data_IF_504476540144
#
_entry.id   IF_504476540144
#
_cell.length_a   1.000
_cell.length_b   1.000
_cell.length_c   1.000
_cell.angle_alpha   90.00
_cell.angle_beta   90.00
_cell.angle_gamma   90.00
#
_symmetry.space_group_name_H-M   'P 1'
#
loop_
_entity.id
_entity.type
_entity.pdbx_description
1 polymer ?
#
# COMPACT_ATOMS: atom_id res chain seq x y z
N UNK A 1 -31.63 13.28 -10.48
CA UNK A 1 -30.29 14.29 -9.44
C UNK A 1 -30.39 14.03 -8.16
N UNK A 2 -29.61 13.28 -7.53
CA UNK A 2 -28.98 13.21 -6.32
C UNK A 2 -28.33 14.51 -5.22
N UNK A 3 -28.84 14.59 -4.56
CA UNK A 3 -27.86 16.11 -4.16
C UNK A 3 -26.74 15.73 -3.55
N UNK A 4 -26.01 15.43 -4.11
CA UNK A 4 -24.32 15.74 -3.53
C UNK A 4 -23.75 16.24 -1.89
N UNK A 5 -25.41 16.59 -1.38
CA UNK A 5 -24.89 17.19 0.29
C UNK A 5 -24.45 16.40 1.35
N UNK A 6 -25.16 14.74 0.91
CA UNK A 6 -25.26 13.87 1.71
C UNK A 6 -23.90 13.01 1.51
N UNK A 7 -22.81 12.88 0.66
CA UNK A 7 -22.33 12.69 0.07
C UNK A 7 -20.51 12.34 1.26
N UNK A 8 -20.43 11.23 1.74
CA UNK A 8 -19.19 11.41 3.04
C UNK A 8 -17.91 11.56 2.27
N UNK A 9 -16.54 11.85 2.96
CA UNK A 9 -16.01 12.45 2.29
C UNK A 9 -14.94 11.22 1.86
N UNK A 10 -15.22 10.04 1.29
CA UNK A 10 -14.07 9.24 0.46
C UNK A 10 -15.41 9.36 -0.61
N UNK A 11 -16.65 9.44 -1.02
CA UNK A 11 -17.53 9.83 -2.32
C UNK A 11 -16.79 11.08 -2.73
N UNK A 12 -16.20 12.63 -2.11
CA UNK A 12 -15.43 13.61 -2.48
C UNK A 12 -14.87 13.06 -3.35
N UNK A 13 -13.77 12.53 -2.23
CA UNK A 13 -12.32 12.42 -2.33
C UNK A 13 -12.13 11.40 -4.23
N UNK A 14 -13.04 10.57 -4.57
CA UNK A 14 -13.23 9.95 -5.61
C UNK A 14 -13.96 10.43 -6.68
N UNK A 15 -14.74 11.50 -6.73
CA UNK A 15 -14.81 12.48 -7.85
C UNK A 15 -14.35 13.14 -8.11
N UNK A 16 -13.23 13.83 -7.18
CA UNK A 16 -11.68 14.61 -7.59
C UNK A 16 -11.13 13.72 -8.59
N UNK A 17 -11.15 14.54 -9.84
CA UNK A 17 -10.81 13.94 -11.17
C UNK A 17 -10.13 15.26 -12.18
N UNK A 18 -9.09 14.84 -12.67
CA UNK A 18 -8.30 15.71 -13.58
C UNK A 18 -8.70 14.84 -15.31
N UNK A 19 -8.92 15.34 -16.33
CA UNK A 19 -9.18 15.40 -17.67
C UNK A 19 -7.88 15.53 -18.41
N UNK A 20 -6.92 14.54 -17.77
CA UNK A 20 -5.43 15.01 -18.52
C UNK A 20 -5.05 13.49 -19.50
N UNK A 21 -4.07 13.98 -20.13
CA UNK A 21 -3.16 12.68 -20.77
C UNK A 21 -1.39 12.63 -20.44
N UNK A 22 -1.14 11.86 -20.79
CA UNK A 22 -0.02 11.67 -20.75
C UNK A 22 1.08 12.42 -22.29
N UNK A 23 2.64 12.64 -22.17
CA UNK A 23 3.22 12.90 -22.87
C UNK A 23 3.00 11.95 -24.40
N UNK A 24 2.36 11.44 -24.20
CA UNK A 24 2.38 9.91 -25.75
C UNK A 24 1.17 10.38 -26.00
N UNK A 25 -0.21 11.37 -25.10
CA UNK A 25 -1.37 11.17 -25.83
C UNK A 25 -2.44 10.35 -25.45
N UNK A 26 -1.96 9.73 -24.29
CA UNK A 26 -2.61 8.66 -23.93
C UNK A 26 -3.60 9.58 -22.06
N UNK A 27 -4.77 8.81 -22.30
CA UNK A 27 -5.66 9.58 -21.27
C UNK A 27 -5.13 9.10 -19.78
N UNK A 28 -4.48 9.81 -18.90
CA UNK A 28 -3.79 9.50 -17.44
C UNK A 28 -5.08 8.12 -16.77
N UNK A 29 -4.05 7.78 -16.05
CA UNK A 29 -4.78 6.59 -15.43
C UNK A 29 -5.83 7.53 -14.17
N UNK A 30 -7.27 6.75 -13.82
CA UNK A 30 -8.31 7.26 -13.09
C UNK A 30 -7.84 5.46 -11.73
N UNK A 31 -8.15 6.44 -10.72
CA UNK A 31 -8.55 5.78 -9.62
C UNK A 31 -9.53 4.58 -9.90
N UNK A 32 -8.78 2.99 -9.57
CA UNK A 32 -9.64 1.93 -9.52
C UNK A 32 -9.64 1.29 -8.21
N UNK A 33 -8.77 1.74 -6.90
CA UNK A 33 -8.84 1.03 -6.24
C UNK A 33 -9.14 2.13 -4.67
N UNK A 34 -9.89 1.36 -3.75
CA UNK A 34 -10.15 2.33 -2.67
C UNK A 34 -9.70 1.40 -1.56
N UNK A 35 -8.59 1.64 -0.62
CA UNK A 35 -7.79 0.78 0.62
C UNK A 35 -7.64 1.49 1.52
N UNK A 36 -8.78 1.06 2.73
CA UNK A 36 -8.77 1.62 3.66
C UNK A 36 -7.22 0.50 4.55
N UNK A 37 -6.63 1.07 5.43
CA UNK A 37 -5.97 0.89 6.43
C UNK A 37 -5.49 0.90 7.72
N UNK A 38 -5.09 0.26 8.98
CA UNK A 38 -4.77 0.60 9.95
C UNK A 38 -3.51 0.32 9.94
N UNK A 39 -2.73 1.34 10.90
CA UNK A 39 -1.53 1.07 11.44
C UNK A 39 -1.57 0.38 12.79
N UNK A 40 -1.21 -0.89 13.23
CA UNK A 40 -1.07 -1.19 14.39
C UNK A 40 0.02 -1.13 15.03
N UNK A 41 0.08 -1.53 16.40
CA UNK A 41 1.42 -2.01 17.59
C UNK A 41 1.63 -2.80 17.20
N UNK A 42 3.08 -3.35 17.32
CA UNK A 42 3.18 -4.46 16.70
C UNK A 42 3.65 -5.19 18.23
N UNK A 43 3.05 -5.05 19.18
CA UNK A 43 3.37 -5.83 20.93
C UNK A 43 2.59 -6.73 20.69
N UNK A 44 1.34 -6.58 19.93
CA UNK A 44 0.10 -7.72 20.35
C UNK A 44 0.33 -8.66 19.06
N UNK A 45 1.38 -8.84 18.34
CA UNK A 45 1.69 -9.61 17.10
C UNK A 45 2.79 -10.90 18.09
N UNK A 46 2.19 -11.18 19.38
CA UNK A 46 3.33 -12.48 19.88
C UNK A 46 2.63 -13.54 19.73
N UNK A 47 2.00 -14.09 18.73
CA UNK A 47 1.39 -15.58 18.20
C UNK A 47 0.31 -15.37 16.81
N UNK A 48 0.15 -16.10 16.42
CA UNK A 48 -0.80 -16.89 15.39
C UNK A 48 -2.58 -16.52 15.66
N UNK A 49 -2.58 -16.48 17.34
CA UNK A 49 -4.06 -16.19 17.61
C UNK A 49 -4.70 -14.76 17.49
N UNK A 50 -3.47 -13.76 17.57
CA UNK A 50 -3.92 -12.38 17.04
C UNK A 50 -4.42 -11.91 15.90
N UNK A 51 -4.34 -13.26 14.74
CA UNK A 51 -5.34 -12.79 13.74
C UNK A 51 -7.00 -13.20 14.12
N UNK A 52 -6.70 -14.13 14.84
CA UNK A 52 -8.67 -14.34 15.08
C UNK A 52 -8.97 -13.32 16.26
N UNK A 53 -7.99 -12.86 16.65
CA UNK A 53 -8.77 -11.75 18.09
C UNK A 53 -9.03 -10.62 17.11
N UNK A 54 -7.92 -10.26 16.17
CA UNK A 54 -8.45 -9.04 15.46
C UNK A 54 -9.83 -9.39 14.49
N UNK A 55 -9.99 -10.13 13.61
CA UNK A 55 -11.15 -10.56 13.08
C UNK A 55 -12.39 -10.29 13.92
N UNK A 56 -12.37 -10.85 15.17
CA UNK A 56 -13.52 -10.72 16.25
C UNK A 56 -13.98 -8.93 16.23
N UNK A 57 -12.47 -8.25 16.59
CA UNK A 57 -13.00 -6.87 16.54
C UNK A 57 -13.73 -6.54 15.02
N UNK A 58 -12.93 -6.70 13.81
CA UNK A 58 -13.62 -6.41 12.63
C UNK A 58 -15.42 -7.25 12.56
N UNK A 59 -15.05 -8.05 13.03
CA UNK A 59 -16.92 -8.62 12.98
C UNK A 59 -17.68 -7.82 13.88
N UNK A 60 -17.16 -7.29 14.87
CA UNK A 60 -17.91 -6.38 16.08
C UNK A 60 -18.00 -5.00 15.14
N UNK A 61 -17.31 -4.48 14.58
CA UNK A 61 -17.46 -2.93 13.59
C UNK A 61 -18.17 -3.40 12.78
N UNK A 62 -18.44 -3.90 12.56
CA UNK A 62 -19.17 -4.60 11.13
C UNK A 62 -20.67 -5.13 11.34
N UNK A 63 -20.90 -5.47 12.72
CA UNK A 63 -22.27 -5.73 13.07
C UNK A 63 -22.88 -4.20 13.30
N UNK A 64 -22.25 -3.17 14.18
CA UNK A 64 -22.69 -2.15 14.56
C UNK A 64 -22.68 -0.91 13.47
N UNK A 65 -22.18 -1.41 12.00
CA UNK A 65 -22.11 -0.17 10.95
C UNK A 65 -23.22 -1.09 9.48
N UNK A 66 -23.68 -2.16 10.08
CA UNK A 66 -24.64 -3.13 9.69
C UNK A 66 -23.75 -3.45 7.80
N UNK A 67 -22.18 -3.90 7.64
CA UNK A 67 -21.74 -4.27 6.80
C UNK A 67 -21.33 -5.63 7.20
N UNK A 68 -21.86 -6.31 5.71
CA UNK A 68 -21.54 -7.87 5.45
C UNK A 68 -20.13 -8.02 6.02
N UNK A 69 -20.09 -9.28 7.10
CA UNK A 69 -18.85 -10.21 7.52
C UNK A 69 -19.38 -11.34 6.93
N UNK A 70 -17.71 -12.04 6.04
CA UNK A 70 -18.05 -13.49 5.90
C UNK A 70 -16.35 -13.98 6.26
N UNK A 71 -16.65 -15.04 7.30
CA UNK A 71 -15.62 -15.70 7.15
C UNK A 71 -14.86 -16.28 5.98
N UNK A 72 -13.33 -16.25 6.30
CA UNK A 72 -12.42 -16.86 5.01
C UNK A 72 -11.95 -18.15 5.31
N UNK A 73 -12.03 -19.31 4.84
CA UNK A 73 -10.49 -20.71 4.98
C UNK A 73 -9.57 -19.75 5.61
N UNK A 74 -8.88 -19.50 4.86
CA UNK A 74 -7.68 -18.44 5.23
C UNK A 74 -7.48 -18.37 6.96
N UNK A 75 -8.31 -18.04 7.75
CA UNK A 75 -8.04 -17.58 8.81
C UNK A 75 -7.60 -18.62 10.09
N UNK A 76 -8.06 -20.09 9.71
CA UNK A 76 -7.90 -20.78 9.60
C UNK A 76 -6.26 -21.89 9.50
N UNK A 77 -5.71 -21.22 8.36
CA UNK A 77 -4.64 -21.43 7.66
C UNK A 77 -3.36 -20.96 8.72
N UNK A 78 -2.26 -21.20 8.09
CA UNK A 78 -1.21 -20.36 8.73
C UNK A 78 -0.98 -19.62 7.75
N UNK A 79 0.08 -18.07 8.77
CA UNK A 79 -0.20 -16.72 7.51
C UNK A 79 0.69 -17.37 6.50
N UNK A 80 0.65 -16.62 5.33
CA UNK A 80 1.43 -16.45 4.43
C UNK A 80 2.75 -15.44 4.78
N UNK A 81 3.56 -16.03 4.41
CA UNK A 81 5.20 -15.22 4.62
C UNK A 81 5.55 -14.68 3.01
N UNK A 82 6.37 -13.10 3.23
CA UNK A 82 6.90 -12.36 2.06
C UNK A 82 7.97 -11.96 2.71
N UNK A 83 9.43 -12.09 1.48
CA UNK A 83 10.07 -10.64 2.10
C UNK A 83 9.74 -9.37 1.23
N UNK A 84 9.94 -8.61 1.56
CA UNK A 84 9.82 -7.21 1.05
C UNK A 84 11.23 -6.48 1.45
N UNK A 85 11.66 -6.06 -0.05
CA UNK A 85 13.52 -6.11 -0.33
C UNK A 85 13.09 -4.22 -0.71
N UNK A 86 13.32 -3.10 0.52
CA UNK A 86 12.77 -1.67 -0.06
C UNK A 86 14.61 -1.03 -0.53
N UNK A 87 14.23 -0.53 -1.80
CA UNK A 87 15.52 -0.01 -2.47
C UNK A 87 15.20 1.39 -2.44
N UNK A 88 16.60 1.87 -1.94
CA UNK A 88 16.67 3.48 -2.02
C UNK A 88 18.38 4.06 -2.15
N UNK A 89 18.70 5.26 -2.42
CA UNK A 89 19.82 5.50 -2.08
C UNK A 89 20.29 5.83 -0.81
N UNK A 90 21.61 6.15 -0.44
CA UNK A 90 21.78 6.48 0.87
C UNK A 90 21.50 7.57 1.32
N UNK A 91 20.96 8.39 0.55
CA UNK A 91 20.41 9.88 0.94
C UNK A 91 18.89 9.76 0.79
N UNK A 92 18.21 8.58 0.90
CA UNK A 92 17.13 8.34 0.73
C UNK A 92 16.40 9.10 -0.16
N UNK A 93 16.69 9.37 -1.12
CA UNK A 93 16.37 10.33 -2.98
C UNK A 93 14.93 9.88 -3.05
N UNK A 94 14.35 9.05 -3.32
CA UNK A 94 13.25 8.24 -3.76
C UNK A 94 12.21 8.56 -2.80
N UNK A 95 12.42 8.38 -1.65
CA UNK A 95 11.31 8.46 -0.84
C UNK A 95 11.54 9.63 -0.16
N UNK A 96 12.26 10.53 -0.38
CA UNK A 96 12.00 12.37 0.09
C UNK A 96 11.58 12.73 -0.72
N UNK A 97 11.52 12.20 -2.53
CA UNK A 97 10.55 12.87 -3.32
C UNK A 97 9.24 12.25 -3.82
N UNK A 98 8.73 11.27 -2.58
CA UNK A 98 7.44 10.83 -2.69
C UNK A 98 7.55 9.04 -3.54
N UNK A 99 8.76 8.81 -3.89
CA UNK A 99 8.93 7.38 -4.35
C UNK A 99 9.14 6.47 -3.62
N UNK A 100 8.50 5.08 -4.13
CA UNK A 100 9.18 3.89 -3.49
C UNK A 100 9.31 2.72 -4.38
N UNK A 101 10.44 2.31 -4.23
CA UNK A 101 10.56 0.90 -4.91
C UNK A 101 11.11 -0.34 -4.13
N UNK A 102 10.36 -1.29 -4.07
CA UNK A 102 10.65 -2.42 -3.56
C UNK A 102 10.69 -3.65 -4.16
N UNK A 103 11.26 -4.57 -3.91
CA UNK A 103 10.82 -6.14 -4.54
C UNK A 103 10.28 -7.14 -3.71
N UNK A 104 9.27 -7.71 -3.73
CA UNK A 104 8.53 -8.57 -2.72
C UNK A 104 9.03 -9.76 -3.79
N UNK A 105 9.03 -11.04 -2.72
CA UNK A 105 9.34 -12.49 -3.03
C UNK A 105 8.21 -13.32 -1.76
N UNK A 106 7.42 -14.12 -2.59
CA UNK A 106 6.68 -14.90 -1.78
C UNK A 106 7.05 -16.24 -1.40
N UNK A 107 6.90 -17.04 -0.35
CA UNK A 107 7.39 -17.89 0.45
C UNK A 107 6.15 -18.93 0.28
N UNK A 108 6.24 -20.05 0.03
CA UNK A 108 5.77 -20.77 0.84
C UNK A 108 6.10 -22.02 1.16
N UNK A 109 5.78 -22.73 2.42
CA UNK A 109 6.49 -23.53 3.16
C UNK A 109 8.16 -23.19 3.29
N UNK A 110 8.67 -22.26 3.24
CA UNK A 110 9.92 -22.05 3.28
C UNK A 110 10.97 -21.96 2.50
N UNK A 111 10.22 -21.99 1.13
CA UNK A 111 10.70 -21.96 -0.12
C UNK A 111 10.34 -20.68 -1.01
N UNK A 112 10.81 -19.93 -1.64
CA UNK A 112 10.87 -18.63 -2.73
C UNK A 112 9.91 -19.35 -3.53
N UNK A 113 8.85 -19.00 -4.39
CA UNK A 113 8.02 -19.11 -5.01
C UNK A 113 7.78 -17.98 -5.77
N UNK A 114 7.30 -18.13 -7.00
CA UNK A 114 6.69 -17.82 -8.42
C UNK A 114 8.23 -16.89 -8.84
N UNK A 115 7.43 -15.75 -9.41
CA UNK A 115 8.66 -14.58 -10.22
C UNK A 115 8.46 -13.35 -9.39
N UNK A 116 9.74 -13.14 -8.61
CA UNK A 116 9.66 -11.96 -7.35
C UNK A 116 9.32 -10.79 -8.16
N UNK A 117 8.25 -10.02 -7.57
CA UNK A 117 8.08 -8.61 -8.21
C UNK A 117 8.31 -7.52 -7.56
N UNK A 118 8.80 -6.82 -8.55
CA UNK A 118 9.17 -4.97 -8.55
C UNK A 118 8.27 -4.01 -8.44
N UNK A 119 7.36 -3.51 -7.59
CA UNK A 119 6.57 -2.47 -7.21
C UNK A 119 7.28 -1.19 -7.29
N UNK A 120 6.91 -0.15 -8.22
CA UNK A 120 7.20 1.30 -8.00
C UNK A 120 6.10 2.05 -7.77
N UNK A 121 6.08 2.75 -6.50
CA UNK A 121 4.83 3.89 -6.20
C UNK A 121 5.17 5.45 -6.20
N UNK A 122 4.60 5.93 -6.55
CA UNK A 122 4.40 7.81 -6.00
C UNK A 122 3.17 7.44 -5.28
N UNK A 123 3.03 9.19 -4.43
CA UNK A 123 2.30 9.15 -3.42
C UNK A 123 2.46 10.46 -3.55
N UNK A 124 1.26 11.20 -3.15
CA UNK A 124 1.15 12.23 -2.82
C UNK A 124 -1.00 12.42 -2.31
N UNK A 125 -1.01 13.78 -1.66
CA UNK A 125 -2.58 14.20 -1.48
C UNK A 125 -3.09 14.94 -2.10
N UNK A 126 -2.50 15.34 -3.52
CA UNK A 126 -2.64 16.28 -3.98
C UNK A 126 -3.05 15.19 -5.52
N UNK A 127 -4.31 15.63 -5.98
CA UNK A 127 -4.98 14.68 -6.93
C UNK A 127 -4.53 14.51 -8.76
N UNK A 128 -3.96 16.09 -8.86
CA UNK A 128 -3.46 16.59 -9.62
C UNK A 128 -2.01 15.94 -10.27
N UNK A 129 -0.87 16.41 -8.80
CA UNK A 129 0.23 15.75 -9.25
C UNK A 129 0.02 14.31 -8.93
N UNK A 130 -0.92 13.12 -8.66
CA UNK A 130 -0.81 11.72 -8.70
C UNK A 130 -1.01 11.29 -9.81
N UNK A 131 -2.13 11.94 -10.68
CA UNK A 131 -2.70 11.58 -11.61
C UNK A 131 -2.04 12.45 -12.55
N UNK A 132 -1.12 13.40 -13.34
CA UNK A 132 -0.17 13.76 -13.96
C UNK A 132 0.57 12.55 -13.77
N UNK A 133 1.29 12.36 -13.38
CA UNK A 133 2.36 11.37 -12.86
C UNK A 133 2.48 10.18 -13.83
N UNK A 134 3.36 10.10 -14.53
CA UNK A 134 3.38 8.61 -15.56
C UNK A 134 4.31 8.17 -15.21
N UNK A 135 3.82 6.94 -14.34
CA UNK A 135 4.60 5.57 -13.51
C UNK A 135 4.98 4.34 -14.58
N UNK A 136 4.67 4.45 -15.44
CA UNK A 136 4.98 3.39 -16.67
C UNK A 136 6.52 3.50 -16.70
N UNK A 137 6.60 1.94 -16.50
CA UNK A 137 8.36 1.36 -16.82
C UNK A 137 8.80 1.66 -18.10
N UNK A 138 9.90 1.38 -18.57
CA UNK A 138 10.31 1.67 -19.62
C UNK A 138 10.86 -0.02 -19.89
N UNK A 139 10.08 -1.07 -20.03
CA UNK A 139 10.69 -2.50 -20.45
C UNK A 139 9.52 -2.69 -21.07
N UNK A 140 10.40 -4.33 -21.82
CA UNK A 140 9.69 -5.27 -23.28
C UNK A 140 8.50 -5.98 -22.55
N UNK A 141 8.52 -6.46 -20.96
CA UNK A 141 7.89 -7.20 -20.33
C UNK A 141 6.27 -6.39 -20.32
N UNK A 142 5.29 -7.30 -19.76
CA UNK A 142 4.05 -7.01 -19.21
C UNK A 142 4.02 -6.03 -17.61
N UNK A 143 3.73 -4.87 -17.27
CA UNK A 143 3.57 -4.35 -16.21
C UNK A 143 2.03 -4.36 -15.82
N UNK A 144 1.45 -4.02 -14.49
CA UNK A 144 0.01 -3.67 -14.13
C UNK A 144 0.17 -2.52 -13.56
N UNK A 145 -0.76 -1.21 -13.48
CA UNK A 145 -0.49 -0.14 -13.14
C UNK A 145 -1.84 -0.11 -12.19
N UNK A 146 -1.83 0.66 -11.28
CA UNK A 146 -2.74 0.31 -9.99
C UNK A 146 -2.59 1.85 -9.75
N UNK A 147 -3.96 2.83 -9.61
CA UNK A 147 -3.90 4.02 -9.10
C UNK A 147 -5.01 3.74 -8.00
N UNK A 148 -4.77 4.60 -7.07
CA UNK A 148 -5.45 4.13 -5.56
C UNK A 148 -6.06 5.26 -4.51
N UNK A 149 -6.73 5.51 -4.00
CA UNK A 149 -7.37 6.43 -2.83
C UNK A 149 -6.54 5.64 -1.82
N UNK A 150 -5.89 5.66 -0.76
CA UNK A 150 -5.40 4.46 0.39
C UNK A 150 -6.51 5.81 1.66
N UNK A 151 -6.77 5.17 2.26
CA UNK A 151 -7.49 6.09 3.60
C UNK A 151 -6.98 5.24 4.92
N UNK A 152 -6.66 6.55 5.82
CA UNK A 152 -6.14 6.17 6.91
C UNK A 152 -6.37 7.02 7.81
N UNK A 153 -6.64 6.68 9.47
CA UNK A 153 -6.96 7.58 10.44
C UNK A 153 -6.30 8.74 10.31
N UNK A 154 -6.49 10.06 11.40
CA UNK A 154 -6.01 11.18 10.95
C UNK A 154 -4.53 10.89 11.69
N UNK A 155 -3.27 11.88 11.89
CA UNK A 155 -2.47 11.13 12.36
C UNK A 155 -2.33 11.56 13.60
N UNK A 156 -3.16 11.79 14.24
CA UNK A 156 -2.98 12.27 15.70
C UNK A 156 -4.26 11.88 16.99
N UNK A 157 -5.34 11.25 16.12
CA UNK A 157 -6.35 10.71 16.67
C UNK A 157 -7.10 9.84 16.15
N UNK A 158 -7.72 9.03 16.45
CA UNK A 158 -8.98 8.47 15.92
C UNK A 158 -10.56 9.14 15.67
N UNK A 159 -11.37 8.73 15.12
CA UNK A 159 -12.40 9.44 14.75
C UNK A 159 -12.70 10.45 13.72
N UNK A 160 -11.61 10.01 12.79
CA UNK A 160 -11.46 10.92 11.53
C UNK A 160 -10.82 10.09 10.47
N UNK A 161 -10.69 10.92 9.00
CA UNK A 161 -9.44 9.98 8.52
C UNK A 161 -9.12 11.25 7.71
N UNK A 162 -7.56 10.82 6.72
CA UNK A 162 -7.27 11.32 5.69
C UNK A 162 -6.74 10.43 4.59
N UNK A 163 -6.53 10.91 3.42
CA UNK A 163 -6.40 10.20 2.13
C UNK A 163 -4.35 10.15 1.91
N UNK A 164 -4.42 9.13 1.62
CA UNK A 164 -2.98 9.75 0.66
C UNK A 164 -3.73 8.76 -1.38
N UNK A 165 -2.72 9.31 -1.93
CA UNK A 165 -3.09 9.19 -3.46
C UNK A 165 -2.19 7.99 -3.72
N UNK A 166 -2.04 6.82 -4.57
CA UNK A 166 -0.84 5.99 -4.28
C UNK A 166 -0.91 5.10 -6.29
N UNK A 167 -0.15 6.10 -6.50
CA UNK A 167 -0.14 5.42 -7.91
C UNK A 167 0.97 4.24 -8.54
N UNK A 168 0.83 3.33 -8.82
CA UNK A 168 1.51 2.38 -8.94
C UNK A 168 1.99 1.26 -10.48
N UNK A 169 2.89 0.98 -10.13
CA UNK A 169 3.46 -0.12 -11.33
C UNK A 169 3.88 -1.27 -10.82
N UNK A 170 3.42 -2.69 -10.93
CA UNK A 170 4.03 -3.59 -10.35
C UNK A 170 4.33 -4.82 -11.98
N UNK A 171 5.79 -5.16 -11.79
CA UNK A 171 5.93 -6.31 -12.78
C UNK A 171 6.56 -7.55 -12.39
N UNK A 172 6.57 -8.51 -13.06
CA UNK A 172 7.79 -9.30 -12.44
C UNK A 172 9.19 -8.71 -12.86
N UNK A 173 9.92 -9.47 -11.56
CA UNK A 173 11.48 -9.30 -12.21
C UNK A 173 11.89 -10.45 -13.73
N UNK A 174 11.28 -10.95 -14.11
CA UNK A 174 11.74 -11.69 -15.28
C UNK A 174 10.97 -10.87 -16.21
N UNK A 175 10.69 -9.83 -16.38
CA UNK A 175 10.42 -8.53 -17.23
C UNK A 175 11.11 -7.61 -17.71
N UNK A 176 12.08 -7.44 -16.42
CA UNK A 176 13.23 -6.89 -16.32
C UNK A 176 14.08 -7.07 -17.66
N UNK A 177 14.60 -5.61 -18.20
CA UNK A 177 16.04 -5.99 -19.17
C UNK A 177 16.86 -6.77 -18.21
N UNK A 178 17.51 -7.76 -19.42
CA UNK A 178 18.54 -8.63 -18.81
C UNK A 178 19.47 -8.23 -17.74
N UNK A 179 20.12 -6.52 -18.42
CA UNK A 179 20.90 -6.22 -17.37
C UNK A 179 21.02 -5.66 -16.50
N UNK A 180 19.19 -5.00 -16.54
CA UNK A 180 18.27 -4.50 -15.47
C UNK A 180 18.45 -5.12 -14.02
N UNK A 181 18.01 -6.78 -14.80
CA UNK A 181 17.59 -8.08 -14.24
C UNK A 181 18.76 -8.60 -12.89
N UNK A 182 19.66 -8.63 -13.58
CA UNK A 182 21.00 -8.66 -12.64
C UNK A 182 21.38 -8.16 -11.42
N UNK A 183 20.98 -6.77 -11.79
CA UNK A 183 21.29 -5.63 -11.21
C UNK A 183 20.38 -5.43 -9.88
N UNK A 184 19.40 -5.37 -10.30
CA UNK A 184 18.27 -5.74 -9.36
C UNK A 184 17.69 -7.12 -8.76
N UNK A 185 18.58 -8.06 -9.00
CA UNK A 185 18.32 -9.33 -8.34
C UNK A 185 19.29 -9.07 -7.02
N UNK A 186 20.80 -8.37 -7.32
CA UNK A 186 22.35 -8.00 -6.62
C UNK A 186 22.07 -7.04 -5.75
N UNK A 187 20.61 -6.61 -4.91
CA UNK A 187 20.52 -5.87 -4.13
C UNK A 187 21.88 -4.59 -3.93
N UNK A 188 22.82 -4.50 -4.83
CA UNK A 188 24.09 -3.24 -4.30
C UNK A 188 24.68 -2.88 -5.52
N UNK A 189 24.02 -2.98 -6.88
CA UNK A 189 25.05 -2.76 -7.83
C UNK A 189 24.55 -1.71 -9.09
N UNK A 190 22.97 -0.71 -8.08
CA UNK A 190 22.34 -0.03 -9.02
C UNK A 190 22.50 1.52 -8.86
N UNK A 191 22.49 2.27 -10.03
CA UNK A 191 22.47 3.94 -9.81
C UNK A 191 20.97 4.12 -10.09
N UNK A 192 20.99 5.28 -9.49
CA UNK A 192 19.58 5.85 -9.54
C UNK A 192 19.68 6.36 -10.78
N UNK A 193 21.03 6.80 -12.19
CA UNK A 193 20.39 7.16 -13.21
C UNK A 193 19.94 6.13 -14.42
N UNK A 194 20.56 4.91 -13.56
CA UNK A 194 20.13 3.63 -14.18
C UNK A 194 18.71 3.24 -13.87
N UNK A 195 18.38 3.32 -12.74
CA UNK A 195 17.11 2.94 -12.62
C UNK A 195 15.99 4.06 -13.15
N UNK A 196 16.65 5.09 -13.09
CA UNK A 196 15.72 5.96 -14.28
C UNK A 196 15.20 5.83 -15.91
N UNK A 197 16.52 5.02 -16.34
CA UNK A 197 15.82 4.03 -17.63
C UNK A 197 15.08 3.03 -17.31
N UNK A 198 14.60 2.39 -16.18
CA UNK A 198 13.27 1.74 -16.19
C UNK A 198 12.17 2.59 -15.81
N UNK A 199 12.18 3.39 -14.70
CA UNK A 199 11.34 4.64 -14.62
C UNK A 199 11.80 6.08 -14.66
N UNK A 200 11.71 6.35 -16.07
CA UNK A 200 11.66 7.57 -16.32
C UNK A 200 11.26 8.63 -15.54
N UNK A 201 10.24 9.07 -15.07
CA UNK A 201 9.59 9.95 -13.86
C UNK A 201 10.56 10.40 -12.89
N UNK A 202 11.67 9.57 -12.53
CA UNK A 202 12.60 9.36 -11.23
C UNK A 202 13.68 10.24 -11.77
N UNK A 203 13.94 10.98 -13.47
CA UNK A 203 14.83 12.08 -14.06
C UNK A 203 14.30 13.25 -13.45
N UNK A 204 13.04 13.45 -12.53
CA UNK A 204 13.15 14.38 -12.15
C UNK A 204 13.36 15.23 -10.50
N UNK A 205 14.20 14.20 -10.32
CA UNK A 205 15.28 13.97 -8.89
C UNK A 205 16.62 14.07 -9.06
N UNK A 206 16.71 15.40 -7.79
CA UNK A 206 17.89 16.18 -8.39
C UNK A 206 19.24 14.75 -7.08
N UNK A 207 19.77 14.43 -7.88
CA UNK A 207 21.05 13.92 -6.85
C UNK A 207 21.97 14.45 -6.62
N UNK A 208 21.93 14.99 -5.10
CA UNK A 208 23.65 15.52 -4.41
C UNK A 208 23.61 14.18 -3.49
N UNK A 209 24.63 13.77 -4.18
CA UNK A 209 25.40 13.47 -2.84
C UNK A 209 25.52 11.03 -3.59
N UNK A 210 25.21 10.63 -2.69
CA UNK A 210 25.39 8.95 -3.39
C UNK A 210 24.15 8.44 -3.89
N UNK A 211 24.33 7.90 -5.09
CA UNK A 211 23.58 7.76 -5.82
C UNK A 211 23.17 5.99 -6.28
N UNK A 212 24.37 5.70 -5.52
CA UNK A 212 23.67 3.99 -5.37
C UNK A 212 22.69 3.63 -4.70
N UNK A 213 21.69 2.73 -5.33
CA UNK A 213 21.02 2.50 -4.70
C UNK A 213 20.63 0.94 -4.16
N UNK A 214 20.59 0.81 -2.76
CA UNK A 214 20.72 -0.70 -2.10
C UNK A 214 19.87 -0.91 -1.15
N UNK A 215 20.04 -1.34 0.31
CA UNK A 215 18.67 -2.43 0.74
C UNK A 215 18.41 -0.57 1.40
N UNK A 216 17.11 -0.20 1.99
CA UNK A 216 17.16 0.71 2.93
C UNK A 216 17.43 -0.09 4.21
N UNK A 217 18.20 1.09 4.76
CA UNK A 217 18.54 0.37 6.39
C UNK A 217 19.62 -1.01 6.70
N UNK A 218 19.87 -1.72 5.38
CA UNK A 218 20.41 -2.90 5.09
C UNK A 218 19.47 -3.94 5.46
N UNK A 219 18.30 -3.99 5.49
CA UNK A 219 16.78 -4.73 6.27
C UNK A 219 15.92 -5.31 5.18
N UNK A 220 16.28 -6.65 5.02
CA UNK A 220 15.08 -7.60 4.97
C UNK A 220 13.88 -7.30 5.85
N UNK A 221 12.55 -7.22 5.31
CA UNK A 221 11.82 -7.24 5.97
C UNK A 221 10.83 -8.59 5.57
N UNK A 222 10.50 -8.93 6.58
CA UNK A 222 9.29 -10.09 6.69
C UNK A 222 8.05 -9.78 6.71
N UNK A 223 7.13 -9.98 6.26
CA UNK A 223 5.82 -9.80 6.06
C UNK A 223 5.15 -11.31 6.25
N UNK A 224 4.73 -11.43 7.12
CA UNK A 224 3.70 -12.22 8.02
C UNK A 224 1.88 -11.64 7.42
N UNK A 225 1.64 -12.46 6.40
CA UNK A 225 0.02 -12.06 5.97
C UNK A 225 -0.91 -12.69 6.38
N UNK A 226 -2.29 -12.48 6.91
CA UNK A 226 -2.85 -13.61 6.64
C UNK A 226 -4.50 -12.79 6.35
N UNK A 227 -5.52 -13.41 5.64
CA UNK A 227 -6.63 -13.09 4.94
C UNK A 227 -7.64 -13.14 6.37
N UNK A 228 -8.11 -12.17 6.78
CA UNK A 228 -9.13 -12.69 8.02
C UNK A 228 -10.61 -12.62 7.72
N UNK A 229 -11.10 -12.14 6.88
CA UNK A 229 -12.60 -11.86 6.19
C UNK A 229 -12.83 -11.58 5.06
N UNK A 230 -13.90 -11.72 4.57
CA UNK A 230 -14.42 -11.09 3.57
C UNK A 230 -15.00 -9.66 4.09
N UNK A 231 -15.36 -8.67 3.81
CA UNK A 231 -16.14 -7.57 3.61
C UNK A 231 -17.58 -7.04 2.96
N UNK A 232 -18.75 -6.84 2.97
CA UNK A 232 -19.46 -6.75 1.83
C UNK A 232 -19.99 -5.22 2.35
N UNK A 233 -19.73 -4.61 1.24
CA UNK A 233 -20.64 -3.23 1.74
C UNK A 233 -22.02 -2.83 1.46
N UNK A 234 -22.44 -3.76 0.37
CA UNK A 234 -23.85 -3.62 -0.18
C UNK A 234 -23.82 -3.15 -1.56
N UNK A 235 -24.04 -3.72 -3.13
CA UNK A 235 -24.05 -3.32 -4.36
C UNK A 235 -22.65 -4.63 -5.11
N UNK A 236 -23.07 -3.99 -6.60
CA UNK A 236 -22.12 -4.44 -7.08
C UNK A 236 -20.63 -4.22 -7.14
N UNK A 237 -19.62 -4.86 -7.13
CA UNK A 237 -18.18 -4.83 -6.71
C UNK A 237 -17.75 -3.98 -5.53
N UNK A 238 -18.68 -4.54 -4.56
CA UNK A 238 -18.45 -4.27 -2.81
C UNK A 238 -17.99 -4.88 -2.02
N UNK A 239 -17.38 -6.40 -2.40
CA UNK A 239 -16.58 -7.13 -1.45
C UNK A 239 -15.32 -6.89 -1.69
N UNK A 240 -14.27 -6.48 -0.78
CA UNK A 240 -13.06 -6.76 -0.07
C UNK A 240 -12.81 -7.67 0.79
N UNK A 241 -11.54 -8.23 0.51
CA UNK A 241 -10.68 -9.58 1.52
C UNK A 241 -10.00 -8.51 2.02
N UNK A 242 -9.97 -8.54 3.43
CA UNK A 242 -9.61 -7.60 4.14
C UNK A 242 -8.49 -8.76 5.37
N UNK A 243 -7.13 -8.22 5.00
CA UNK A 243 -6.07 -8.73 5.65
C UNK A 243 -5.42 -8.26 6.44
N UNK A 244 -4.81 -9.31 7.35
CA UNK A 244 -4.20 -8.34 8.94
C UNK A 244 -2.60 -8.96 8.47
N UNK A 245 -1.51 -7.90 8.93
CA UNK A 245 -0.17 -8.33 8.68
C UNK A 245 0.69 -7.77 9.33
N UNK A 246 2.15 -8.66 9.86
CA UNK A 246 2.85 -7.86 10.83
C UNK A 246 4.38 -7.82 9.78
N UNK A 247 5.00 -6.38 10.08
CA UNK A 247 6.31 -6.49 9.23
C UNK A 247 7.09 -6.83 10.64
N UNK A 248 9.06 -7.62 10.49
CA UNK A 248 9.56 -7.63 11.35
C UNK A 248 10.86 -7.78 10.63
N UNK A 249 12.27 -7.19 11.07
CA UNK A 249 12.88 -7.47 10.26
C UNK A 249 13.51 -9.34 9.90
N UNK A 250 13.61 -9.68 8.75
CA UNK A 250 14.25 -10.94 8.87
C UNK A 250 15.38 -11.47 9.56
N UNK A 251 16.69 -11.25 9.94
CA UNK A 251 17.20 -11.35 10.29
C UNK A 251 17.35 -12.06 12.03
N UNK A 252 16.74 -10.49 12.91
CA UNK A 252 16.69 -10.81 14.37
C UNK A 252 15.23 -10.72 14.72
N UNK A 253 14.01 -10.77 14.08
CA UNK A 253 12.74 -11.29 13.75
C UNK A 253 11.90 -9.74 14.72
N UNK A 254 12.87 -8.95 14.60
CA UNK A 254 11.98 -7.82 15.59
C UNK A 254 10.89 -6.92 15.15
N UNK A 255 9.89 -6.98 15.40
CA UNK A 255 8.70 -7.05 14.82
C UNK A 255 8.54 -5.18 15.21
N UNK A 256 8.05 -4.43 13.85
CA UNK A 256 8.22 -3.18 14.27
C UNK A 256 7.02 -2.62 13.79
N UNK A 257 5.95 -2.87 12.93
CA UNK A 257 4.65 -2.36 12.50
C UNK A 257 3.38 -3.33 12.26
N UNK A 258 2.73 -3.60 12.25
CA UNK A 258 1.30 -4.22 11.90
C UNK A 258 0.29 -3.74 11.37
N UNK A 259 -0.29 -3.86 10.48
CA UNK A 259 -1.07 -3.48 9.50
C UNK A 259 -2.78 -4.14 9.42
N UNK A 260 -3.50 -3.51 9.59
CA UNK A 260 -4.97 -4.15 8.76
C UNK A 260 -5.46 -3.46 7.73
N UNK A 261 -5.52 -4.29 6.41
CA UNK A 261 -6.18 -3.83 5.39
C UNK A 261 -7.55 -4.29 4.65
N UNK A 262 -8.11 -3.49 4.14
CA UNK A 262 -8.73 -3.72 3.38
C UNK A 262 -8.91 -3.11 1.63
N UNK A 263 -9.41 -3.79 0.37
CA UNK A 263 -9.74 -3.13 -0.74
C UNK A 263 -10.48 -2.99 -1.29
N UNK A 264 -11.39 -2.05 -2.08
CA UNK A 264 -12.46 -2.29 -2.72
C UNK A 264 -11.55 -2.11 -4.43
N UNK A 265 -12.21 -3.09 -5.42
CA UNK A 265 -11.88 -2.42 -6.72
C UNK A 265 -12.92 -2.90 -7.71
N UNK A 266 -12.70 -1.60 -8.61
CA UNK A 266 -13.77 -1.11 -9.73
C UNK A 266 -12.93 -0.34 -10.80
N UNK A 267 -13.96 -0.38 -11.87
CA UNK A 267 -13.09 -0.02 -13.37
C UNK A 267 -13.08 1.68 -13.65
N UNK A 268 -13.97 2.02 -12.68
CA UNK A 268 -13.27 3.45 -12.33
C UNK A 268 -14.19 4.05 -11.22
N UNK A 269 -14.02 5.78 -10.94
CA UNK A 269 -14.76 6.15 -9.80
C UNK A 269 -16.45 6.00 -9.69
N UNK A 270 -16.90 5.96 -11.16
CA UNK A 270 -18.50 5.90 -10.80
C UNK A 270 -19.03 4.50 -11.24
N UNK A 271 -18.86 3.35 -11.06
CA UNK A 271 -18.94 1.88 -10.65
C UNK A 271 -19.14 1.80 -9.54
N UNK A 272 -18.70 2.61 -8.74
CA UNK A 272 -19.17 2.04 -7.27
C UNK A 272 -19.90 3.04 -6.74
N UNK A 273 -21.02 2.47 -5.57
CA UNK A 273 -22.35 3.33 -5.49
C UNK A 273 -21.94 4.67 -4.21
N UNK A 274 -22.91 5.50 -4.29
CA UNK A 274 -22.21 6.44 -2.99
C UNK A 274 -22.90 5.76 -1.97
N UNK A 275 -24.06 4.97 -2.07
CA UNK A 275 -24.10 4.45 -0.60
C UNK A 275 -22.79 2.85 -0.08
N UNK A 276 -22.16 2.40 -0.91
CA UNK A 276 -21.38 1.51 -0.59
C UNK A 276 -20.37 2.47 0.16
N UNK A 277 -19.61 3.46 -0.16
CA UNK A 277 -18.89 4.26 0.19
C UNK A 277 -19.19 5.08 1.48
N UNK A 278 -20.19 5.18 2.15
CA UNK A 278 -20.77 5.64 2.80
C UNK A 278 -20.89 4.87 3.91
N UNK A 279 -20.99 3.32 3.67
CA UNK A 279 -21.39 2.12 4.49
C UNK A 279 -19.43 1.58 4.91
N UNK A 280 -18.47 2.26 3.96
CA UNK A 280 -17.34 1.99 4.04
C UNK A 280 -16.35 2.87 4.70
N UNK A 281 -17.10 3.98 4.53
CA UNK A 281 -16.42 5.27 5.53
C UNK A 281 -17.02 4.91 7.13
N UNK A 282 -17.93 4.35 7.32
CA UNK A 282 -19.12 4.74 8.48
C UNK A 282 -18.30 2.93 9.06
N UNK A 283 -18.11 2.02 8.55
CA UNK A 283 -17.21 1.12 8.88
C UNK A 283 -16.25 1.21 9.44
N UNK A 284 -15.34 1.90 8.51
CA UNK A 284 -13.83 2.74 9.06
C UNK A 284 -13.64 3.43 10.17
N UNK A 285 -14.60 4.45 10.44
CA UNK A 285 -14.64 5.08 11.62
C UNK A 285 -14.81 4.05 13.00
N UNK A 286 -16.03 3.39 12.30
CA UNK A 286 -15.97 2.83 13.76
C UNK A 286 -15.18 1.22 14.14
N UNK A 287 -14.34 1.40 13.51
CA UNK A 287 -13.41 -0.03 13.50
C UNK A 287 -12.43 1.14 14.18
N UNK A 288 -12.04 2.18 13.64
CA UNK A 288 -10.66 2.71 14.53
C UNK A 288 -11.66 3.02 16.11
N UNK A 289 -12.74 3.13 16.30
CA UNK A 289 -12.61 3.03 18.07
C UNK A 289 -12.91 1.36 18.57
N UNK A 290 -13.10 0.60 17.61
CA UNK A 290 -13.59 -0.74 18.09
C UNK A 290 -12.30 -1.48 18.43
N UNK A 291 -10.99 -1.00 17.53
CA UNK A 291 -9.36 -1.14 18.17
C UNK A 291 -8.64 0.35 18.39
N UNK A 292 -9.52 0.62 19.16
CA UNK A 292 -8.19 2.21 19.30
C UNK A 292 -6.93 1.59 20.07
N UNK A 293 -7.03 0.77 21.15
CA UNK A 293 -6.04 0.21 21.65
C UNK A 293 -4.80 -0.51 21.03
N UNK A 294 -5.00 -0.76 19.45
CA UNK A 294 -4.14 -1.86 18.74
C UNK A 294 -3.94 -0.60 17.97
N UNK A 295 -4.05 1.08 17.54
CA UNK A 295 -3.62 1.80 17.00
C UNK A 295 -2.44 1.88 16.93
N UNK A 296 -1.41 2.08 15.99
CA UNK A 296 0.18 3.12 16.02
C UNK A 296 -0.65 4.58 15.09
N UNK A 297 -0.73 5.24 15.65
CA UNK A 297 -0.78 6.68 15.20
C UNK A 297 0.71 7.24 14.72
N UNK A 298 0.71 8.42 13.99
CA UNK A 298 1.49 9.04 13.10
C UNK A 298 2.82 8.46 12.60
N UNK A 299 2.43 7.21 11.68
CA UNK A 299 3.38 6.41 11.00
C UNK A 299 3.03 5.82 9.61
N UNK A 300 3.14 5.38 8.85
CA UNK A 300 2.44 4.46 7.62
C UNK A 300 3.92 3.28 8.34
N UNK A 301 3.30 1.91 7.37
CA UNK A 301 4.07 1.05 7.07
C UNK A 301 5.58 0.96 6.31
N UNK A 302 5.29 2.23 5.79
CA UNK A 302 6.78 2.65 4.78
C UNK A 302 7.80 3.41 5.92
N UNK A 303 7.02 4.17 6.19
CA UNK A 303 7.75 5.06 7.18
C UNK A 303 8.54 4.08 8.41
N UNK A 304 7.78 3.26 8.56
CA UNK A 304 8.35 2.86 9.79
C UNK A 304 9.90 1.82 9.95
N UNK A 305 9.91 1.28 8.18
CA UNK A 305 11.04 0.93 7.73
C UNK A 305 12.01 1.86 7.71
N UNK A 306 11.79 2.71 6.87
CA UNK A 306 12.70 3.94 6.72
C UNK A 306 13.24 4.48 8.08
N UNK A 307 12.70 4.90 9.06
CA UNK A 307 13.13 4.67 10.31
C UNK A 307 13.36 3.92 11.14
N UNK A 308 13.56 2.56 11.00
CA UNK A 308 14.41 1.50 11.93
C UNK A 308 15.54 1.75 12.46
N UNK A 309 16.64 2.24 11.79
CA UNK A 309 17.73 2.90 12.56
C UNK A 309 17.93 4.30 12.79
N UNK A 310 16.66 4.82 13.53
CA UNK A 310 16.57 6.52 13.82
C UNK A 310 16.88 7.60 13.07
N UNK A 311 17.33 6.91 11.74
CA UNK A 311 17.31 8.27 10.66
C UNK A 311 16.04 9.02 10.47
N UNK A 312 15.96 10.19 10.11
CA UNK A 312 14.70 11.19 10.46
C UNK A 312 14.01 11.11 8.89
N UNK A 313 12.93 10.43 8.31
CA UNK A 313 12.49 10.53 7.40
C UNK A 313 11.76 11.93 6.92
N UNK A 314 12.14 12.66 5.89
CA UNK A 314 11.58 13.95 5.39
C UNK A 314 10.29 13.86 4.81
N UNK A 315 9.66 12.49 4.79
CA UNK A 315 8.53 12.58 3.43
C UNK A 315 6.87 13.04 4.39
N UNK A 316 5.81 13.91 3.40
CA UNK A 316 4.97 14.37 3.58
C UNK A 316 3.85 13.17 4.70
N UNK A 317 4.13 11.99 4.80
CA UNK A 317 3.16 10.41 5.57
C UNK A 317 2.65 11.41 6.83
#
# INVERSE_FOLDING_TARGET
>A
MHSHENDGQIAKWLAERQDLTYADGRRCDEIQYLQCKLILKPDRFTSAHVFKEFAALVQRAAETTGVGYHHTPKLQQRPEVREVLFLDTGGYHLYNNAYICRRRIAFQDGFAVGDPEIVFKYRSDDMMKAQALDVRPQIDGKYKIKFKLEVMPLKEKIGGMRRLLSHNVEFGLSQAPQAARIVMSSLGHMSLPELTKIFPVLSSISCDGPDDVSLVNQTIVEELLQDICELDFGGHHTRATANLGLWRSRGDHHAFVGEFAYQLRFEGPGDISHKALNHCEAFFLELQQVAADWLALTTTKTGAVYRLKGNPPQAHE
#
